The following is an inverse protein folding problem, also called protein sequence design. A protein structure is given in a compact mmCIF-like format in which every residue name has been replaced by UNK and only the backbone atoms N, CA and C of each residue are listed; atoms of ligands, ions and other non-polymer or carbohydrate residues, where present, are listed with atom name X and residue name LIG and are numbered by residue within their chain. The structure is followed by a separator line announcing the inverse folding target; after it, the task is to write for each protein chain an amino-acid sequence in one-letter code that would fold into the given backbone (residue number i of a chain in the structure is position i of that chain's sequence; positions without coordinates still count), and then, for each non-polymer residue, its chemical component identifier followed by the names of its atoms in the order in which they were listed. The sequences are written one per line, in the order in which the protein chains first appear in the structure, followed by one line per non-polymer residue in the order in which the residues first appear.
data_IF_918340302757
#
_entry.id   IF_918340302757
#
_cell.length_a   1.000
_cell.length_b   1.000
_cell.length_c   1.000
_cell.angle_alpha   90.00
_cell.angle_beta   90.00
_cell.angle_gamma   90.00
#
_symmetry.space_group_name_H-M   'P 1'
#
loop_
_entity.id
_entity.type
_entity.pdbx_description
1 polymer ?
#
# COMPACT_ATOMS: atom_id res chain seq x y z
N UNK A 1 17.28 11.31 6.21
CA UNK A 1 16.27 11.26 6.62
C UNK A 1 15.81 9.71 7.16
N UNK A 2 17.04 9.09 6.62
CA UNK A 2 16.41 7.42 7.07
C UNK A 2 17.40 7.42 8.83
N UNK A 3 18.12 8.11 9.50
CA UNK A 3 18.41 7.98 10.57
C UNK A 3 17.47 8.50 12.10
N UNK A 4 16.97 8.97 11.22
CA UNK A 4 15.48 9.75 12.59
C UNK A 4 14.34 8.34 12.45
N UNK A 5 13.84 7.94 11.62
CA UNK A 5 13.08 6.65 11.28
C UNK A 5 13.34 5.62 12.37
N UNK A 6 14.93 5.40 11.99
CA UNK A 6 15.33 4.51 13.12
C UNK A 6 15.61 4.35 14.41
N UNK A 7 15.49 5.89 15.23
CA UNK A 7 15.37 6.36 16.48
C UNK A 7 14.17 6.15 16.79
N UNK A 8 12.84 6.75 16.04
CA UNK A 8 11.85 6.52 16.47
C UNK A 8 11.46 4.61 16.35
N UNK A 9 11.65 4.51 15.50
CA UNK A 9 11.24 3.01 15.50
C UNK A 9 11.91 2.31 16.33
N UNK A 10 13.21 2.14 16.87
CA UNK A 10 13.71 1.84 18.11
C UNK A 10 13.28 2.24 19.76
N UNK A 11 12.71 3.24 19.84
CA UNK A 11 12.06 3.92 21.02
C UNK A 11 10.72 3.26 21.24
N UNK A 12 9.59 2.86 19.99
CA UNK A 12 8.46 3.12 20.14
C UNK A 12 8.20 1.33 20.30
N UNK A 13 9.34 0.72 19.71
CA UNK A 13 9.38 -0.62 19.26
C UNK A 13 9.87 -1.30 20.74
N UNK A 14 11.00 -0.98 21.18
CA UNK A 14 11.10 -1.64 23.31
C UNK A 14 10.56 -1.01 23.72
N UNK A 15 9.32 -0.20 23.83
CA UNK A 15 8.79 -0.05 24.90
C UNK A 15 7.19 -0.52 24.30
N UNK A 16 6.97 -0.97 23.80
CA UNK A 16 5.63 -1.08 23.40
C UNK A 16 4.46 -0.62 23.24
N UNK A 17 4.92 0.42 22.76
CA UNK A 17 3.80 1.54 22.68
C UNK A 17 3.29 1.67 21.61
N UNK A 18 1.92 2.07 21.25
CA UNK A 18 1.24 2.16 20.31
C UNK A 18 1.48 3.81 19.67
N UNK A 19 2.01 3.38 18.15
CA UNK A 19 2.03 4.41 17.24
C UNK A 19 1.33 4.24 15.82
N UNK A 20 0.89 5.02 15.39
CA UNK A 20 0.55 5.47 13.94
C UNK A 20 1.65 6.09 13.39
N UNK A 21 2.18 5.71 12.30
CA UNK A 21 3.39 5.90 11.30
C UNK A 21 2.55 6.47 10.26
N UNK A 22 2.30 7.53 10.27
CA UNK A 22 2.04 7.88 8.46
C UNK A 22 2.94 8.59 7.56
N UNK A 23 3.81 7.79 6.88
CA UNK A 23 3.83 8.52 5.45
C UNK A 23 3.64 8.69 4.23
N UNK A 24 3.90 9.91 3.94
CA UNK A 24 3.88 10.50 2.65
C UNK A 24 4.92 10.08 1.76
N UNK A 25 4.42 8.68 0.80
CA UNK A 25 5.55 8.08 0.09
C UNK A 25 6.28 8.93 -1.08
N UNK A 26 7.24 9.36 -1.58
CA UNK A 26 7.28 9.96 -3.27
C UNK A 26 7.46 8.67 -4.00
N UNK A 27 7.17 8.04 -4.66
CA UNK A 27 7.63 6.46 -5.52
C UNK A 27 8.10 7.51 -6.63
N UNK A 28 9.05 6.20 -6.99
CA UNK A 28 10.01 6.50 -7.93
C UNK A 28 9.51 7.33 -9.78
N UNK A 29 8.39 6.80 -10.16
CA UNK A 29 8.55 7.15 -11.25
C UNK A 29 7.43 8.16 -11.73
N UNK A 30 6.44 8.88 -10.25
CA UNK A 30 5.72 10.10 -10.24
C UNK A 30 6.00 11.51 -9.72
N UNK A 31 7.28 11.64 -9.65
CA UNK A 31 7.80 12.91 -9.23
C UNK A 31 9.58 13.19 -10.03
N UNK A 32 9.40 13.77 -11.33
CA UNK A 32 9.79 14.25 -11.91
C UNK A 32 11.17 15.10 -11.21
N UNK A 33 11.31 15.93 -10.22
CA UNK A 33 11.62 17.26 -9.65
C UNK A 33 12.20 16.74 -7.88
N UNK A 34 11.77 16.42 -7.20
CA UNK A 34 12.18 15.98 -5.85
C UNK A 34 13.12 14.68 -5.87
N UNK A 35 14.02 14.73 -6.08
CA UNK A 35 15.59 13.51 -6.34
C UNK A 35 15.53 12.42 -5.15
N UNK A 36 16.37 11.24 -5.87
CA UNK A 36 15.92 10.00 -5.14
C UNK A 36 16.40 9.85 -3.30
N UNK A 37 16.55 11.29 -2.95
CA UNK A 37 16.54 11.26 -1.49
C UNK A 37 15.24 11.43 -0.39
N UNK A 38 14.34 11.84 -1.04
CA UNK A 38 12.66 11.85 -0.96
C UNK A 38 11.67 10.73 -1.11
N UNK A 39 12.80 9.40 -1.89
CA UNK A 39 12.40 8.49 -2.25
C UNK A 39 11.84 7.09 -0.90
N UNK A 40 10.75 6.72 -0.85
CA UNK A 40 11.02 5.91 -0.09
C UNK A 40 10.64 4.69 -0.34
N UNK A 41 11.88 3.64 -0.60
CA UNK A 41 12.21 3.06 -0.79
C UNK A 41 12.44 1.25 -0.28
N UNK A 42 12.77 1.94 0.89
CA UNK A 42 13.22 0.88 2.12
C UNK A 42 12.26 0.87 3.45
N UNK A 43 11.05 1.80 3.45
CA UNK A 43 10.17 1.85 3.99
C UNK A 43 9.14 0.43 4.49
N UNK A 44 8.97 -0.49 3.53
CA UNK A 44 8.28 -1.78 3.54
C UNK A 44 8.77 -2.43 4.09
N UNK A 45 10.46 -2.53 3.56
CA UNK A 45 11.47 -3.58 4.73
C UNK A 45 11.39 -3.34 5.42
N UNK A 46 11.93 -2.16 6.34
CA UNK A 46 11.78 -1.48 7.17
C UNK A 46 10.90 -1.49 8.69
N UNK A 47 9.73 -1.52 8.56
CA UNK A 47 8.74 -1.45 9.04
C UNK A 47 8.05 -3.03 9.38
N UNK A 48 8.37 -4.29 8.27
CA UNK A 48 7.97 -5.22 8.20
C UNK A 48 9.28 -6.14 9.27
N UNK A 49 10.34 -5.59 8.84
CA UNK A 49 11.60 -6.13 10.44
C UNK A 49 11.17 -5.75 11.57
N UNK A 50 9.76 -4.84 11.83
CA UNK A 50 9.31 -4.64 13.09
C UNK A 50 8.51 -5.47 13.80
N UNK A 51 8.71 -6.33 15.07
CA UNK A 51 7.97 -7.29 15.28
C UNK A 51 6.65 -6.54 16.20
N UNK A 52 5.66 -6.77 15.88
CA UNK A 52 4.50 -6.23 15.85
C UNK A 52 3.84 -5.55 14.81
N UNK A 53 4.61 -4.80 14.30
CA UNK A 53 3.91 -3.98 13.01
C UNK A 53 3.44 -4.54 12.15
N UNK A 54 2.11 -3.56 11.87
CA UNK A 54 1.00 -3.84 11.20
C UNK A 54 1.21 -2.99 10.37
N UNK A 55 1.45 -3.29 8.53
CA UNK A 55 2.04 -2.52 7.42
C UNK A 55 0.82 -2.43 6.70
N UNK A 56 0.25 -1.10 6.29
CA UNK A 56 -0.92 -1.02 5.69
C UNK A 56 -0.41 -0.09 4.05
N UNK A 57 -1.04 -0.83 3.14
CA UNK A 57 -0.65 0.14 1.82
C UNK A 57 -1.62 0.07 1.50
N UNK A 58 -2.32 1.09 1.66
CA UNK A 58 -4.11 1.23 0.62
C UNK A 58 -3.62 1.87 -0.50
N UNK A 59 -4.57 1.47 -1.34
CA UNK A 59 -4.48 1.91 -3.16
C UNK A 59 -5.81 3.04 -3.44
N UNK A 60 -6.52 3.65 -3.34
CA UNK A 60 -7.43 4.53 -2.88
C UNK A 60 -7.82 5.31 -1.62
N UNK A 61 -8.69 6.38 -2.11
CA UNK A 61 -9.08 7.35 -0.32
C UNK A 61 -10.18 6.47 -0.01
N UNK A 62 -10.82 5.42 -0.13
CA UNK A 62 -11.37 4.66 0.41
C UNK A 62 -10.62 3.83 1.55
N UNK A 63 -10.13 2.71 1.05
CA UNK A 63 -8.82 2.13 1.68
C UNK A 63 -8.27 2.34 2.78
N UNK A 64 -7.62 3.81 2.30
CA UNK A 64 -6.77 4.84 2.86
C UNK A 64 -8.05 5.48 4.37
N UNK A 65 -9.11 5.45 4.24
CA UNK A 65 -9.84 5.74 5.14
C UNK A 65 -9.97 4.45 6.65
N UNK A 66 -10.43 3.41 5.60
CA UNK A 66 -10.43 2.07 6.30
C UNK A 66 -9.06 1.86 7.24
N UNK A 67 -8.01 2.05 6.94
CA UNK A 67 -6.73 1.78 6.66
C UNK A 67 -6.45 2.27 8.31
N UNK A 68 -6.33 3.76 8.10
CA UNK A 68 -6.42 5.13 9.28
C UNK A 68 -7.45 4.01 10.59
N UNK A 69 -8.89 3.94 10.33
CA UNK A 69 -9.94 3.27 11.48
C UNK A 69 -9.72 1.68 11.97
N UNK A 70 -8.55 0.95 10.94
CA UNK A 70 -8.29 -0.35 11.13
C UNK A 70 -6.73 0.63 12.37
N UNK A 71 -6.18 0.61 11.53
CA UNK A 71 -4.66 1.26 12.38
C UNK A 71 -5.08 1.84 13.88
N UNK A 72 -6.18 2.78 14.26
CA UNK A 72 -6.89 3.31 15.38
C UNK A 72 -7.02 2.23 16.54
N UNK A 73 -7.72 1.12 15.51
CA UNK A 73 -8.36 0.29 16.51
C UNK A 73 -7.50 -1.12 16.45
N UNK A 74 -5.78 -1.02 16.56
CA UNK A 74 -4.74 -2.22 16.45
C UNK A 74 -4.02 -1.76 17.73
N UNK A 75 -3.57 -2.93 18.30
CA UNK A 75 -2.52 -2.24 19.41
C UNK A 75 -1.49 -2.86 18.83
N UNK A 76 -0.20 -2.00 19.23
CA UNK A 76 1.20 -1.82 18.47
C UNK A 76 1.85 -1.11 17.29
N UNK A 77 2.26 -0.75 16.79
CA UNK A 77 3.16 -0.37 15.40
C UNK A 77 2.15 -0.87 14.21
N UNK A 78 1.27 0.77 13.75
CA UNK A 78 0.96 0.58 12.77
C UNK A 78 1.41 1.47 11.55
N UNK A 79 1.79 1.30 10.74
CA UNK A 79 2.28 2.22 9.66
C UNK A 79 1.53 1.98 8.37
N UNK A 80 0.78 3.38 8.10
CA UNK A 80 0.45 3.31 6.74
C UNK A 80 1.05 3.92 5.59
N UNK A 81 1.39 3.52 4.65
CA UNK A 81 2.17 3.81 3.07
C UNK A 81 0.98 4.46 2.41
N UNK A 82 1.27 5.95 2.46
CA UNK A 82 0.54 6.69 1.44
C UNK A 82 0.85 7.09 0.43
N UNK A 83 0.47 7.44 -0.85
CA UNK A 83 1.13 7.82 -2.39
C UNK A 83 0.50 9.22 -2.38
N UNK A 84 1.28 10.11 -3.42
CA UNK A 84 1.63 11.13 -3.56
C UNK A 84 0.16 11.73 -4.77
N UNK A 85 0.29 10.99 -5.43
CA UNK A 85 -0.75 11.35 -6.72
C UNK A 85 -2.15 10.52 -6.43
N UNK A 86 -2.66 11.46 -7.20
CA UNK A 86 -4.51 11.19 -7.14
C UNK A 86 -4.81 10.10 -7.70
N UNK A 87 -5.23 9.17 -7.57
CA UNK A 87 -5.43 7.70 -7.89
C UNK A 87 -7.16 7.62 -7.54
N UNK A 88 -7.77 6.99 -8.76
CA UNK A 88 -9.02 6.58 -9.11
C UNK A 88 -9.24 6.18 -7.84
N UNK A 89 -10.89 6.27 -7.29
CA UNK A 89 -11.24 5.31 -6.21
C UNK A 89 -11.76 4.02 -6.71
N UNK A 90 -11.20 3.14 -6.24
CA UNK A 90 -11.74 1.60 -6.80
C UNK A 90 -12.62 0.69 -6.59
N UNK A 91 -12.43 0.85 -4.83
CA UNK A 91 -13.44 0.45 -3.65
C UNK A 91 -14.95 1.22 -3.56
N UNK A 92 -16.04 0.47 -3.37
CA UNK A 92 -17.19 1.21 -2.87
C UNK A 92 -16.83 1.50 -1.69
N UNK A 93 -18.04 2.73 -0.74
CA UNK A 93 -17.60 2.97 0.77
C UNK A 93 -18.40 2.05 1.43
N UNK A 94 -19.13 0.69 0.94
CA UNK A 94 -19.63 -0.32 1.66
C UNK A 94 -18.70 -1.22 1.79
N UNK A 95 -17.78 -0.87 1.04
CA UNK A 95 -16.69 -2.66 0.82
C UNK A 95 -15.71 -2.35 2.13
N UNK A 96 -15.88 -4.35 2.73
CA UNK A 96 -14.92 -4.06 4.41
C UNK A 96 -13.69 -4.25 4.17
N UNK A 97 -12.75 -4.10 4.82
CA UNK A 97 -11.62 -4.31 3.97
C UNK A 97 -11.20 -4.54 6.40
N UNK A 98 -10.17 -6.04 6.06
CA UNK A 98 -9.83 -6.76 7.43
C UNK A 98 -8.05 -6.78 7.43
N UNK A 99 -7.18 -6.57 8.95
CA UNK A 99 -6.24 -6.98 8.75
C UNK A 99 -5.60 -8.23 8.03
N UNK A 100 -4.51 -8.46 7.15
CA UNK A 100 -4.44 -9.49 6.46
C UNK A 100 -5.44 -10.26 5.57
N UNK A 101 -6.05 -9.65 5.25
CA UNK A 101 -7.08 -9.92 4.26
C UNK A 101 -6.97 -8.90 2.87
N UNK A 102 -6.55 -9.81 1.78
CA UNK A 102 -6.75 -9.21 0.60
C UNK A 102 -7.37 -8.96 -0.01
N UNK A 103 -7.76 -7.93 -1.89
CA UNK A 103 -8.55 -7.75 -1.68
C UNK A 103 -8.47 -8.50 -3.69
N UNK A 104 -9.64 -8.95 -3.67
CA UNK A 104 -9.73 -9.10 -6.04
C UNK A 104 -10.40 -8.11 -5.92
N UNK A 105 -9.65 -7.39 -7.33
CA UNK A 105 -10.25 -6.37 -8.08
C UNK A 105 -11.32 -6.39 -9.04
N UNK A 106 -10.46 -7.31 -9.66
CA UNK A 106 -10.65 -8.16 -11.25
C UNK A 106 -11.21 -9.22 -11.37
N UNK A 107 -12.02 -9.79 -11.96
CA UNK A 107 -13.17 -11.40 -11.86
C UNK A 107 -12.49 -11.96 -13.27
N UNK A 108 -12.25 -13.14 -13.76
CA UNK A 108 -12.71 -14.36 -15.19
C UNK A 108 -12.14 -15.56 -15.00
N UNK A 109 -13.11 -15.80 -15.80
CA UNK A 109 -12.57 -17.34 -15.47
C UNK A 109 -11.62 -18.29 -16.26
N UNK A 110 -10.66 -17.35 -17.40
CA UNK A 110 -9.33 -17.68 -18.11
C UNK A 110 -8.40 -17.32 -17.20
N UNK A 111 -7.85 -17.11 -16.34
CA UNK A 111 -6.90 -16.45 -15.97
C UNK A 111 -5.81 -17.02 -16.68
N UNK A 112 -4.58 -16.60 -16.51
CA UNK A 112 -2.90 -17.27 -16.94
C UNK A 112 -2.35 -16.53 -15.38
N UNK A 113 -2.43 -15.39 -15.08
CA UNK A 113 -1.29 -14.82 -14.04
C UNK A 113 -1.99 -14.04 -13.21
N UNK A 114 -1.48 -14.01 -11.94
CA UNK A 114 -1.92 -13.33 -10.81
C UNK A 114 -0.77 -12.26 -10.46
N UNK A 115 -1.42 -11.00 -11.04
CA UNK A 115 -0.01 -9.69 -10.54
C UNK A 115 -0.61 -9.43 -9.01
N UNK A 116 0.27 -8.88 -8.54
CA UNK A 116 0.20 -8.21 -6.81
C UNK A 116 0.60 -6.82 -7.21
N UNK A 117 -0.28 -6.04 -6.50
CA UNK A 117 0.04 -4.58 -6.52
C UNK A 117 -0.83 -4.02 -5.70
N UNK A 118 -0.16 -2.59 -5.53
CA UNK A 118 -0.74 -2.25 -4.08
C UNK A 118 -0.36 -0.11 -4.45
N UNK A 119 -1.13 0.56 -3.87
CA UNK A 119 -1.10 1.93 -4.55
C UNK A 119 -1.13 2.00 -5.88
N UNK A 120 -0.24 3.00 -6.13
CA UNK A 120 -0.20 3.30 -7.48
C UNK A 120 -0.13 2.39 -8.65
N UNK A 121 0.86 1.28 -7.82
CA UNK A 121 1.18 0.12 -9.10
C UNK A 121 -0.16 -0.79 -9.19
N UNK A 122 -0.77 -1.30 -8.26
CA UNK A 122 -2.18 -1.49 -8.58
C UNK A 122 -3.08 -0.79 -9.81
N UNK A 123 -3.06 0.52 -10.16
CA UNK A 123 -4.09 1.26 -10.92
C UNK A 123 -3.18 1.06 -12.61
N UNK A 124 -1.96 1.21 -12.51
CA UNK A 124 -0.85 0.57 -13.54
C UNK A 124 -1.09 -0.18 -13.99
N UNK A 125 -1.18 -1.81 -12.89
CA UNK A 125 -1.71 -2.89 -13.38
C UNK A 125 -3.02 -3.25 -14.24
N UNK A 126 -4.23 -2.49 -13.30
CA UNK A 126 -5.29 -2.01 -13.80
C UNK A 126 -5.37 -1.97 -15.55
N UNK A 127 -4.78 -0.72 -15.80
CA UNK A 127 -4.81 -0.25 -17.10
C UNK A 127 -4.21 -1.74 -17.63
N UNK A 128 -2.76 -1.91 -17.62
CA UNK A 128 -2.33 -2.89 -18.57
C UNK A 128 -3.05 -4.21 -18.23
N UNK A 129 -4.13 -4.45 -17.60
CA UNK A 129 -4.78 -5.12 -17.90
C UNK A 129 -5.64 -4.80 -18.65
N UNK A 130 -6.63 -3.60 -19.06
CA UNK A 130 -7.11 -3.10 -19.87
C UNK A 130 -6.81 -3.42 -21.42
N UNK A 131 -5.04 -3.27 -21.43
CA UNK A 131 -4.56 -3.13 -22.40
C UNK A 131 -4.51 -4.59 -22.81
N UNK A 132 -4.38 -5.82 -22.26
CA UNK A 132 -4.25 -6.87 -22.71
C UNK A 132 -5.45 -7.62 -23.39
N UNK A 133 -6.45 -7.13 -22.07
CA UNK A 133 -7.72 -7.64 -22.43
C UNK A 133 -8.12 -7.17 -24.05
N UNK A 134 -7.41 -6.04 -24.41
CA UNK A 134 -8.19 -5.25 -25.93
C UNK A 134 -7.10 -5.92 -26.78
N UNK A 135 -5.79 -6.40 -26.66
CA UNK A 135 -5.06 -7.24 -27.35
C UNK A 135 -5.83 -9.00 -27.59
N UNK A 136 -6.28 -9.32 -26.95
CA UNK A 136 -7.19 -10.67 -26.91
C UNK A 136 -6.38 -11.70 -26.65
N UNK A 137 -4.97 -11.23 -25.45
CA UNK A 137 -4.52 -12.13 -24.84
C UNK A 137 -4.73 -11.44 -23.20
N UNK A 138 -5.59 -12.87 -22.67
CA UNK A 138 -6.10 -13.36 -21.43
C UNK A 138 -4.85 -13.62 -20.51
N UNK A 139 -4.66 -12.30 -19.71
CA UNK A 139 -4.41 -12.45 -17.93
C UNK A 139 -5.57 -11.12 -17.71
N UNK A 140 -5.72 -11.04 -16.01
CA UNK A 140 -5.73 -9.55 -15.47
C UNK A 140 -6.22 -10.46 -13.70
N UNK A 141 -5.50 -10.71 -13.34
CA UNK A 141 -5.67 -10.82 -11.47
C UNK A 141 -4.94 -9.90 -10.72
N UNK A 142 -5.57 -8.62 -10.16
CA UNK A 142 -4.54 -7.77 -8.80
C UNK A 142 -5.57 -8.20 -7.54
N UNK A 143 -4.57 -9.01 -6.79
CA UNK A 143 -5.18 -8.61 -5.14
C UNK A 143 -4.07 -7.23 -4.85
N UNK A 144 -5.05 -6.81 -4.02
CA UNK A 144 -4.46 -5.96 -2.79
C UNK A 144 -4.34 -6.40 -1.41
#
# INVERSE_FOLDING_TARGET
MCSQKKILLNSVSLNKSNALVLTPCILFVFSGEDGPSQMALEDLAMFRAVPSCTVFYPSDGVSTEYAVALAANTSGICFIRTSRPDTAIIYSSEEKFEIGQAKVVRQSDTDRVTVIGAGVTLHEALTAADELAKQGEMSNFLLT
#
